data_IF_649352646376
#
_entry.id   IF_649352646376
#
_cell.length_a   1.000
_cell.length_b   1.000
_cell.length_c   1.000
_cell.angle_alpha   90.00
_cell.angle_beta   90.00
_cell.angle_gamma   90.00
#
_symmetry.space_group_name_H-M   'P 1'
#
loop_
_entity.id
_entity.type
_entity.pdbx_description
1 polymer ?
#
# COMPACT_ATOMS: atom_id res chain seq x y z
N UNK A 1 -15.32 -22.18 -47.21
CA UNK A 1 -14.30 -22.56 -47.12
C UNK A 1 -14.12 -21.99 -45.27
N UNK A 2 -13.85 -22.54 -44.24
CA UNK A 2 -13.31 -22.29 -42.77
C UNK A 2 -13.17 -23.52 -42.22
N UNK A 3 -11.82 -23.59 -42.60
CA UNK A 3 -11.10 -25.22 -42.31
C UNK A 3 -11.13 -25.57 -40.49
N UNK A 4 -11.03 -27.05 -40.39
CA UNK A 4 -11.58 -27.62 -38.93
C UNK A 4 -10.45 -26.84 -38.33
N UNK A 5 -10.60 -26.09 -37.12
CA UNK A 5 -9.62 -26.08 -35.92
C UNK A 5 -9.50 -27.47 -35.00
N UNK A 6 -8.16 -28.23 -35.35
CA UNK A 6 -7.31 -28.57 -34.48
C UNK A 6 -7.65 -28.64 -33.37
N UNK A 7 -7.81 -29.73 -33.08
CA UNK A 7 -7.73 -29.90 -31.58
C UNK A 7 -6.72 -29.39 -30.55
N UNK A 8 -5.56 -29.80 -31.26
CA UNK A 8 -4.31 -28.75 -30.30
C UNK A 8 -4.72 -27.25 -30.10
N UNK A 9 -5.44 -26.58 -31.17
CA UNK A 9 -5.28 -25.49 -30.84
C UNK A 9 -6.19 -24.87 -29.77
N UNK A 10 -7.58 -25.79 -29.57
CA UNK A 10 -8.58 -25.63 -28.65
C UNK A 10 -7.53 -25.86 -27.26
N UNK A 11 -6.91 -26.97 -27.17
CA UNK A 11 -5.80 -27.79 -25.72
C UNK A 11 -5.23 -26.23 -25.14
N UNK A 12 -4.30 -25.32 -26.59
CA UNK A 12 -3.56 -24.30 -26.09
C UNK A 12 -4.56 -23.12 -25.60
N UNK A 13 -5.50 -22.81 -26.45
CA UNK A 13 -6.57 -21.73 -25.50
C UNK A 13 -7.41 -22.17 -24.38
N UNK A 14 -7.65 -23.82 -24.27
CA UNK A 14 -7.42 -23.48 -22.56
C UNK A 14 -7.26 -23.83 -21.64
N UNK A 15 -5.46 -24.20 -22.15
CA UNK A 15 -4.36 -24.23 -20.51
C UNK A 15 -4.21 -22.60 -20.56
N UNK A 16 -4.54 -21.58 -21.85
CA UNK A 16 -4.36 -20.54 -21.29
C UNK A 16 -5.47 -19.39 -20.49
N UNK A 17 -6.68 -20.04 -20.54
CA UNK A 17 -7.63 -19.45 -20.23
C UNK A 17 -7.88 -19.58 -18.34
N UNK A 18 -7.24 -21.06 -18.70
CA UNK A 18 -7.03 -21.75 -16.81
C UNK A 18 -5.76 -20.99 -16.53
N UNK A 19 -4.89 -20.52 -17.18
CA UNK A 19 -3.58 -19.89 -16.42
C UNK A 19 -3.75 -18.22 -16.10
N UNK A 20 -4.77 -17.94 -16.88
CA UNK A 20 -5.46 -16.29 -16.98
C UNK A 20 -6.30 -15.39 -15.84
N UNK A 21 -7.47 -17.03 -15.66
CA UNK A 21 -8.16 -17.20 -14.38
C UNK A 21 -7.57 -17.06 -12.82
N UNK A 22 -6.50 -17.55 -12.33
CA UNK A 22 -5.68 -18.03 -11.56
C UNK A 22 -5.53 -16.92 -11.00
N UNK A 23 -5.41 -15.82 -11.71
CA UNK A 23 -4.72 -14.61 -11.10
C UNK A 23 -5.41 -13.47 -10.58
N UNK A 24 -7.00 -13.57 -10.12
CA UNK A 24 -7.03 -13.16 -8.78
C UNK A 24 -8.38 -13.85 -8.00
N UNK A 25 -8.82 -13.04 -6.99
CA UNK A 25 -8.85 -13.52 -5.26
C UNK A 25 -8.48 -13.97 -4.66
N UNK A 26 -6.51 -14.05 -4.04
CA UNK A 26 -6.62 -14.57 -2.58
C UNK A 26 -7.74 -13.34 -1.32
N UNK A 27 -7.21 -13.73 -0.71
CA UNK A 27 -7.79 -13.09 0.39
C UNK A 27 -6.98 -11.99 0.80
N UNK A 28 -7.05 -10.75 0.25
CA UNK A 28 -6.57 -9.70 0.50
C UNK A 28 -6.73 -9.12 2.27
N UNK A 29 -5.64 -10.14 3.07
CA UNK A 29 -5.76 -10.01 4.22
C UNK A 29 -5.71 -8.40 4.36
N UNK A 30 -7.29 -7.65 5.50
CA UNK A 30 -7.35 -6.75 6.03
C UNK A 30 -6.04 -7.08 7.11
N UNK A 31 -5.38 -5.80 6.76
CA UNK A 31 -3.98 -5.84 7.88
C UNK A 31 -4.15 -5.37 9.00
N UNK A 32 -4.69 -5.70 10.03
CA UNK A 32 -5.04 -5.39 11.55
C UNK A 32 -3.92 -4.19 11.58
N UNK A 33 -3.14 -3.51 11.37
CA UNK A 33 -2.15 -3.05 12.05
C UNK A 33 -2.91 -2.67 13.44
N UNK A 34 -2.44 -2.95 14.16
CA UNK A 34 -2.63 -2.80 15.70
C UNK A 34 -1.30 -1.84 15.60
N UNK A 35 -1.60 -0.53 16.14
CA UNK A 35 -0.66 0.64 16.60
C UNK A 35 0.44 -0.04 17.34
N UNK A 36 1.46 0.17 16.62
CA UNK A 36 2.34 -0.20 17.56
C UNK A 36 2.48 0.29 19.02
N UNK A 37 2.75 -0.29 20.20
CA UNK A 37 2.70 0.21 21.31
C UNK A 37 4.08 1.25 21.60
N UNK A 38 4.77 1.09 20.43
CA UNK A 38 6.12 1.89 20.12
C UNK A 38 6.12 2.75 18.50
N UNK A 39 6.63 3.82 18.97
CA UNK A 39 6.50 4.96 17.64
C UNK A 39 7.21 4.33 16.63
N UNK A 40 6.69 4.99 15.92
CA UNK A 40 7.30 4.60 14.37
C UNK A 40 8.45 5.76 14.13
N UNK A 41 8.74 6.98 14.66
CA UNK A 41 9.92 7.72 14.87
C UNK A 41 10.01 8.68 15.98
N UNK A 42 10.84 8.67 17.00
CA UNK A 42 11.61 9.28 17.95
C UNK A 42 12.42 10.22 17.28
N UNK A 43 11.93 11.80 17.45
CA UNK A 43 12.87 12.65 17.39
C UNK A 43 13.04 13.31 18.72
N UNK A 44 14.75 13.75 18.91
CA UNK A 44 15.06 14.48 20.28
C UNK A 44 15.14 15.91 19.82
N UNK A 45 14.81 16.71 20.62
CA UNK A 45 15.23 17.73 20.61
C UNK A 45 14.69 18.72 19.21
N UNK A 46 13.50 18.62 19.55
CA UNK A 46 12.87 19.17 17.98
C UNK A 46 12.22 19.98 18.12
N UNK A 47 12.81 21.03 16.92
CA UNK A 47 12.53 22.08 16.89
C UNK A 47 11.46 22.34 15.32
N UNK A 48 10.36 22.64 14.99
CA UNK A 48 9.82 22.96 14.11
C UNK A 48 9.77 24.58 13.61
N UNK A 49 8.98 25.30 12.68
CA UNK A 49 8.35 26.78 12.70
C UNK A 49 7.73 26.05 11.57
N UNK A 50 6.10 26.61 12.36
CA UNK A 50 4.81 26.84 11.58
C UNK A 50 4.65 27.60 10.93
N UNK A 51 4.47 27.71 9.78
CA UNK A 51 4.72 28.57 8.65
C UNK A 51 3.07 29.02 8.22
N UNK A 52 2.30 30.25 7.73
CA UNK A 52 1.03 30.13 6.59
C UNK A 52 1.46 31.59 6.39
N UNK A 53 1.35 31.45 4.86
CA UNK A 53 1.13 32.51 4.05
C UNK A 53 2.48 33.19 3.78
N UNK A 54 3.34 32.24 4.32
CA UNK A 54 5.12 32.65 3.89
C UNK A 54 5.38 33.52 5.28
N UNK A 55 4.40 33.69 6.49
CA UNK A 55 4.54 34.11 7.67
C UNK A 55 4.88 32.98 9.18
N UNK A 56 5.45 33.25 9.64
CA UNK A 56 6.24 32.34 11.16
C UNK A 56 4.36 32.17 11.79
N UNK A 57 3.58 31.21 12.37
CA UNK A 57 2.77 31.31 12.93
C UNK A 57 3.12 30.53 14.81
N UNK A 58 3.94 29.66 14.52
CA UNK A 58 4.37 29.24 15.72
C UNK A 58 5.52 28.63 15.61
N UNK A 59 6.43 28.41 16.72
CA UNK A 59 7.55 27.95 17.07
C UNK A 59 7.77 26.47 17.80
N UNK A 60 7.15 25.78 17.23
CA UNK A 60 7.02 24.01 18.07
C UNK A 60 8.22 23.70 18.65
N UNK A 61 8.77 23.51 20.23
CA UNK A 61 10.03 23.08 20.92
C UNK A 61 9.34 21.66 21.49
N UNK A 62 9.96 20.58 21.73
CA UNK A 62 10.01 19.48 21.96
C UNK A 62 11.15 18.97 22.56
N UNK A 63 11.65 18.37 23.84
CA UNK A 63 12.65 17.66 24.31
C UNK A 63 12.51 16.13 23.25
N UNK A 64 10.86 15.82 23.34
CA UNK A 64 11.13 14.35 22.73
C UNK A 64 9.44 14.16 22.01
N UNK A 65 9.83 13.76 20.58
CA UNK A 65 8.75 14.07 19.72
C UNK A 65 8.44 12.46 19.40
N UNK A 66 7.31 12.22 19.25
CA UNK A 66 7.17 10.85 18.49
C UNK A 66 5.94 10.82 17.55
N UNK A 67 6.06 10.42 16.57
CA UNK A 67 6.12 10.65 15.58
C UNK A 67 5.06 8.57 14.68
N UNK A 68 3.66 8.65 14.83
CA UNK A 68 3.02 7.37 14.49
C UNK A 68 2.28 7.39 13.11
N UNK A 69 2.63 6.70 12.35
CA UNK A 69 2.59 7.04 10.93
C UNK A 69 0.71 5.85 11.05
N UNK A 70 -0.15 6.44 10.21
CA UNK A 70 -1.55 5.34 10.11
C UNK A 70 -0.97 4.50 8.77
N UNK A 71 -0.93 3.08 9.22
CA UNK A 71 -0.15 2.43 8.36
C UNK A 71 -1.36 2.45 7.00
N UNK A 72 -1.24 2.65 5.95
CA UNK A 72 -2.03 3.03 4.73
C UNK A 72 -2.50 1.59 4.13
N UNK A 73 -3.81 1.80 4.36
CA UNK A 73 -5.04 0.81 3.86
C UNK A 73 -4.47 -0.02 2.72
N UNK A 74 -4.16 -0.91 2.41
CA UNK A 74 -3.66 -1.96 0.93
C UNK A 74 -5.20 -1.50 -0.06
N UNK A 75 -4.71 -0.49 -1.00
CA UNK A 75 -6.02 -0.82 -2.39
C UNK A 75 -5.81 -2.28 -2.71
#
# INVERSE_FOLDING_TARGET
MNNGTTSREIVGLCLYAVVVSSCETGIKPTAVVTAADSADQVLFNMSHYVTAEGIQRAHVLADTAYFYSPTQTAE
#
